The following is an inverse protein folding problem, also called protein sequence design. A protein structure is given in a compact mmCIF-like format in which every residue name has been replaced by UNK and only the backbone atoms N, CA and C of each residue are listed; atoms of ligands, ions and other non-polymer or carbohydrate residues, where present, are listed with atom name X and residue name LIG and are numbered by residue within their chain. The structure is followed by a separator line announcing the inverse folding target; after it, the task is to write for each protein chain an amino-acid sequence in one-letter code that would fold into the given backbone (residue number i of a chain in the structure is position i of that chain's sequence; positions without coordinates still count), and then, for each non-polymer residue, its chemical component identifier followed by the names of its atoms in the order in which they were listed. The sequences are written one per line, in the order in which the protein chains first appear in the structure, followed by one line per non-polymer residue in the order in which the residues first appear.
data_IF_954356970729
#
_entry.id   IF_954356970729
#
_cell.length_a   1.000
_cell.length_b   1.000
_cell.length_c   1.000
_cell.angle_alpha   90.00
_cell.angle_beta   90.00
_cell.angle_gamma   90.00
#
_symmetry.space_group_name_H-M   'P 1'
#
loop_
_entity.id
_entity.type
_entity.pdbx_description
1 polymer ?
#
# COMPACT_ATOMS: atom_id res chain seq x y z
N UNK A 1 -23.09 -27.74 -10.29
CA UNK A 1 -21.92 -26.60 -11.13
C UNK A 1 -22.54 -25.38 -11.22
N UNK A 2 -23.89 -24.63 -10.97
CA UNK A 2 -24.30 -23.77 -11.26
C UNK A 2 -24.56 -22.94 -9.62
N UNK A 3 -24.19 -23.54 -8.66
CA UNK A 3 -24.22 -23.39 -7.46
C UNK A 3 -22.85 -22.82 -6.97
N UNK A 4 -21.78 -23.23 -7.30
CA UNK A 4 -20.56 -22.79 -7.09
C UNK A 4 -20.38 -21.47 -7.67
N UNK A 5 -21.09 -21.05 -8.62
CA UNK A 5 -21.15 -18.85 -9.12
C UNK A 5 -21.80 -18.63 -8.92
N UNK A 6 -22.59 -18.93 -8.03
CA UNK A 6 -23.59 -18.14 -6.95
C UNK A 6 -22.95 -17.26 -5.71
N UNK A 7 -21.89 -17.99 -5.61
CA UNK A 7 -21.05 -18.00 -4.13
C UNK A 7 -19.77 -16.46 -4.50
N UNK A 8 -19.38 -16.74 -5.87
CA UNK A 8 -18.41 -15.73 -6.10
C UNK A 8 -19.21 -14.96 -7.01
N UNK A 9 -19.70 -14.35 -6.47
CA UNK A 9 -20.34 -12.81 -7.04
C UNK A 9 -19.79 -11.96 -7.57
N UNK A 10 -19.89 -12.68 -9.40
CA UNK A 10 -18.79 -11.93 -10.06
C UNK A 10 -19.00 -10.55 -10.01
N UNK A 11 -19.92 -9.34 -10.02
CA UNK A 11 -20.38 -8.28 -9.62
C UNK A 11 -19.16 -7.79 -8.47
N UNK A 12 -19.75 -8.57 -7.68
CA UNK A 12 -18.87 -8.24 -6.60
C UNK A 12 -17.48 -7.89 -5.78
N UNK A 13 -16.86 -8.82 -6.84
CA UNK A 13 -15.23 -8.73 -6.33
C UNK A 13 -14.76 -8.21 -8.07
N UNK A 14 -15.14 -8.59 -9.15
CA UNK A 14 -14.75 -7.83 -10.41
C UNK A 14 -15.15 -6.36 -10.34
N UNK A 15 -16.10 -5.72 -10.01
CA UNK A 15 -16.66 -4.67 -9.71
C UNK A 15 -15.89 -4.06 -8.66
N UNK A 16 -15.48 -4.91 -7.34
CA UNK A 16 -14.52 -4.30 -6.67
C UNK A 16 -13.17 -4.25 -7.06
N UNK A 17 -12.47 -4.63 -7.80
CA UNK A 17 -11.53 -4.63 -8.69
C UNK A 17 -10.96 -3.34 -9.53
N UNK A 18 -12.54 -3.52 -10.27
CA UNK A 18 -12.00 -2.39 -11.36
C UNK A 18 -12.54 -0.86 -10.57
N UNK A 19 -12.83 -0.64 -9.39
CA UNK A 19 -13.04 0.13 -9.06
C UNK A 19 -12.00 0.43 -8.24
N UNK A 20 -11.47 -0.19 -7.54
CA UNK A 20 -10.00 -0.69 -6.82
C UNK A 20 -8.73 -0.32 -7.94
N UNK A 21 -8.98 -0.72 -8.86
CA UNK A 21 -7.79 -0.01 -10.23
C UNK A 21 -7.87 1.41 -10.45
N UNK A 22 -9.14 1.48 -10.85
CA UNK A 22 -9.45 3.11 -11.17
C UNK A 22 -8.79 3.84 -10.02
N UNK A 23 -9.14 3.73 -8.89
CA UNK A 23 -9.09 4.73 -7.70
C UNK A 23 -7.19 4.69 -7.82
N UNK A 24 -6.74 3.52 -7.84
CA UNK A 24 -5.27 2.91 -7.41
C UNK A 24 -4.66 4.12 -9.15
N UNK A 25 -4.98 4.04 -10.22
CA UNK A 25 -4.64 4.84 -11.18
C UNK A 25 -4.41 6.84 -10.69
N UNK A 26 -5.88 6.68 -9.95
CA UNK A 26 -6.11 8.25 -9.81
C UNK A 26 -4.83 8.16 -8.73
N UNK A 27 -4.87 7.75 -7.67
CA UNK A 27 -4.41 7.57 -6.75
C UNK A 27 -2.11 7.77 -7.30
N UNK A 28 -1.99 7.08 -8.00
CA UNK A 28 -0.37 7.14 -8.63
C UNK A 28 -0.55 8.55 -9.22
N UNK A 29 -1.35 9.12 -10.20
CA UNK A 29 -1.73 10.29 -10.86
C UNK A 29 -1.45 11.50 -9.73
N UNK A 30 -1.61 11.04 -8.46
CA UNK A 30 -1.27 12.58 -7.01
C UNK A 30 -0.30 12.03 -7.18
N UNK A 31 0.34 11.02 -6.52
CA UNK A 31 1.51 10.84 -6.37
C UNK A 31 3.02 11.09 -7.26
N UNK A 32 2.86 10.83 -8.48
CA UNK A 32 3.44 11.67 -9.66
C UNK A 32 3.59 13.04 -9.65
N UNK A 33 2.36 13.74 -9.36
CA UNK A 33 2.46 14.98 -9.01
C UNK A 33 3.29 15.70 -7.48
N UNK A 34 3.04 14.64 -6.72
CA UNK A 34 3.80 14.78 -5.38
C UNK A 34 5.24 14.65 -5.36
N UNK A 35 5.74 13.83 -6.38
CA UNK A 35 7.31 12.93 -6.80
C UNK A 35 8.05 14.78 -7.39
N UNK A 36 6.89 15.30 -8.40
CA UNK A 36 7.63 16.14 -9.64
C UNK A 36 7.91 17.37 -8.41
N UNK A 37 6.92 17.92 -7.32
CA UNK A 37 6.75 19.17 -6.51
C UNK A 37 8.38 18.65 -5.70
N UNK A 38 8.25 17.40 -5.09
CA UNK A 38 9.23 17.29 -4.36
C UNK A 38 10.89 17.19 -4.87
N UNK A 39 11.14 16.98 -6.40
CA UNK A 39 12.32 17.19 -7.52
C UNK A 39 12.60 18.99 -6.73
N UNK A 40 11.28 19.70 -7.31
CA UNK A 40 11.05 21.15 -7.27
C UNK A 40 11.38 21.81 -6.10
N UNK A 41 11.04 21.35 -5.14
CA UNK A 41 10.79 22.26 -4.06
C UNK A 41 12.29 22.28 -2.28
N UNK A 42 13.00 20.73 -2.88
CA UNK A 42 13.99 20.00 -1.94
C UNK A 42 14.86 20.00 -3.05
N UNK A 43 15.87 21.27 -3.85
CA UNK A 43 16.84 20.56 -4.04
C UNK A 43 17.45 20.11 -3.96
N UNK A 44 18.28 20.56 -2.36
CA UNK A 44 19.44 20.45 -1.89
C UNK A 44 19.22 19.13 -0.95
N UNK A 45 18.08 18.26 -0.90
CA UNK A 45 18.15 16.96 -0.13
C UNK A 45 19.30 15.87 -0.80
N UNK A 46 19.66 14.95 0.48
CA UNK A 46 20.61 13.75 -0.37
C UNK A 46 20.18 13.32 -1.64
N UNK A 47 21.13 13.02 -2.32
CA UNK A 47 21.22 11.56 -3.63
C UNK A 47 20.30 10.73 -3.52
N UNK A 48 20.74 10.05 -1.81
CA UNK A 48 20.40 8.85 -1.16
C UNK A 48 18.32 9.04 -1.43
N UNK A 49 18.07 10.35 -0.74
CA UNK A 49 16.56 10.21 -0.11
C UNK A 49 16.02 10.46 -1.70
N UNK A 50 16.80 11.78 -3.13
CA UNK A 50 16.27 11.05 -3.95
C UNK A 50 15.71 10.30 -4.93
N UNK A 51 16.71 9.35 -4.66
CA UNK A 51 17.33 7.92 -5.46
C UNK A 51 15.67 7.14 -4.80
N UNK A 52 15.58 7.14 -3.25
CA UNK A 52 14.38 6.32 -2.86
C UNK A 52 12.51 6.83 -3.54
N UNK A 53 12.49 8.59 -3.22
CA UNK A 53 11.27 8.71 -4.20
C UNK A 53 11.08 8.13 -5.21
N UNK A 54 12.40 8.28 -6.72
CA UNK A 54 12.05 7.97 -7.54
C UNK A 54 12.19 6.40 -7.89
N UNK A 55 12.54 5.39 -6.90
CA UNK A 55 12.48 4.35 -6.92
C UNK A 55 11.31 3.92 -6.33
N UNK A 56 10.61 4.54 -5.20
CA UNK A 56 9.01 3.97 -4.75
C UNK A 56 8.04 4.43 -6.29
N UNK A 57 8.25 5.59 -7.23
CA UNK A 57 7.68 5.89 -8.02
C UNK A 57 7.76 4.88 -8.85
N UNK A 58 9.16 4.31 -9.37
CA UNK A 58 8.77 2.78 -10.26
C UNK A 58 8.44 1.81 -9.94
N UNK A 59 8.51 1.85 -8.79
CA UNK A 59 7.70 0.41 -7.89
C UNK A 59 6.20 0.77 -8.27
N UNK A 60 5.57 1.85 -8.11
CA UNK A 60 4.10 1.91 -8.21
C UNK A 60 3.77 1.98 -9.81
N UNK A 61 4.58 2.28 -10.55
CA UNK A 61 4.11 2.63 -11.67
C UNK A 61 3.74 1.11 -12.33
N UNK A 62 5.51 0.23 -12.05
CA UNK A 62 5.14 -1.01 -11.94
C UNK A 62 4.02 -2.00 -11.76
N UNK A 63 3.71 -1.75 -10.63
CA UNK A 63 2.38 -2.37 -9.90
C UNK A 63 1.20 -1.83 -10.55
N UNK A 64 0.91 -0.43 -11.00
CA UNK A 64 -0.01 -0.02 -11.94
C UNK A 64 -0.26 -0.60 -12.85
N UNK A 65 0.96 -0.98 -14.09
CA UNK A 65 0.97 -1.65 -15.13
C UNK A 65 0.11 -2.82 -14.77
N UNK A 66 0.53 -3.51 -14.36
CA UNK A 66 0.16 -5.19 -13.55
C UNK A 66 -1.22 -4.81 -13.25
N UNK A 67 -1.26 -4.36 -12.39
CA UNK A 67 -2.78 -4.09 -11.94
C UNK A 67 -3.93 -3.93 -13.66
N UNK A 68 -3.47 -3.10 -14.39
CA UNK A 68 -3.98 -2.73 -15.42
C UNK A 68 -4.54 -3.92 -16.49
N UNK A 69 -2.99 -4.66 -16.43
CA UNK A 69 -3.23 -5.81 -17.48
C UNK A 69 -3.72 -6.38 -17.12
N UNK A 70 -3.60 -7.19 -15.79
CA UNK A 70 -5.02 -7.92 -15.02
C UNK A 70 -6.13 -8.09 -14.83
N UNK A 71 -6.40 -6.55 -14.97
CA UNK A 71 -8.13 -6.05 -15.21
C UNK A 71 -8.27 -6.03 -16.50
N UNK A 72 -7.05 -5.87 -17.74
CA UNK A 72 -8.03 -6.19 -19.15
C UNK A 72 -8.31 -7.65 -19.46
N UNK A 73 -6.76 -8.53 -18.84
CA UNK A 73 -7.09 -10.21 -19.23
C UNK A 73 -8.17 -10.25 -18.62
N UNK A 74 -8.88 -9.74 -17.22
CA UNK A 74 -10.02 -10.63 -16.68
C UNK A 74 -11.56 -9.82 -17.25
N UNK A 75 -11.32 -8.48 -17.77
CA UNK A 75 -12.66 -8.36 -18.04
C UNK A 75 -12.75 -8.31 -19.63
N UNK A 76 -11.85 -8.24 -20.27
CA UNK A 76 -11.96 -8.22 -21.88
C UNK A 76 -11.92 -9.73 -22.36
N UNK A 77 -10.45 -10.25 -22.34
CA UNK A 77 -9.52 -10.95 -22.98
C UNK A 77 -10.43 -12.79 -22.40
N UNK A 78 -11.06 -12.16 -20.90
CA UNK A 78 -11.93 -13.82 -20.65
C UNK A 78 -13.34 -13.28 -20.00
N UNK A 79 -13.69 -12.92 -20.69
CA UNK A 79 -15.41 -11.82 -20.43
C UNK A 79 -15.97 -13.43 -20.14
N UNK A 80 -16.94 -13.57 -19.39
CA UNK A 80 -17.80 -14.47 -19.08
C UNK A 80 -17.24 -16.37 -19.16
N UNK A 81 -16.12 -16.06 -18.59
CA UNK A 81 -14.86 -17.53 -18.33
C UNK A 81 -14.97 -17.32 -16.72
N UNK A 82 -15.73 -18.08 -15.71
CA UNK A 82 -15.57 -17.48 -14.64
C UNK A 82 -14.32 -18.21 -14.19
N UNK A 83 -13.63 -19.83 -14.60
CA UNK A 83 -12.64 -19.90 -14.27
C UNK A 83 -10.95 -19.13 -14.05
N UNK A 84 -11.24 -18.17 -15.00
CA UNK A 84 -10.20 -17.34 -15.35
C UNK A 84 -10.16 -16.26 -13.93
N UNK A 85 -11.08 -15.48 -13.24
CA UNK A 85 -11.36 -15.34 -12.08
C UNK A 85 -11.28 -16.08 -11.21
N UNK A 86 -10.84 -17.10 -10.97
CA UNK A 86 -10.59 -17.74 -9.64
C UNK A 86 -9.18 -18.61 -9.98
N UNK A 87 -8.29 -18.29 -10.73
CA UNK A 87 -7.11 -18.67 -11.15
C UNK A 87 -6.60 -17.51 -12.20
N UNK A 88 -6.19 -16.30 -11.79
CA UNK A 88 -5.77 -15.01 -11.93
C UNK A 88 -4.62 -14.95 -12.76
N UNK A 89 -4.43 -13.98 -13.75
CA UNK A 89 -2.82 -14.18 -14.44
C UNK A 89 -2.01 -14.12 -13.56
N UNK A 90 -0.27 -14.44 -13.70
CA UNK A 90 0.63 -13.68 -12.98
C UNK A 90 0.72 -12.63 -13.11
N UNK A 91 0.35 -12.11 -13.72
CA UNK A 91 0.18 -9.90 -13.27
C UNK A 91 -0.47 -10.13 -12.28
N UNK A 92 -1.34 -10.86 -11.73
CA UNK A 92 -2.08 -10.04 -10.23
C UNK A 92 -1.37 -10.71 -9.36
N UNK A 93 -0.28 -12.27 -9.70
CA UNK A 93 0.43 -12.06 -7.97
C UNK A 93 1.36 -11.07 -8.13
N UNK A 94 1.65 -10.52 -9.49
CA UNK A 94 3.23 -9.61 -9.98
C UNK A 94 2.93 -8.60 -8.63
N UNK A 95 1.38 -7.83 -8.66
CA UNK A 95 0.54 -6.66 -7.77
C UNK A 95 0.72 -6.58 -6.64
N UNK A 96 0.84 -8.29 -5.83
CA UNK A 96 0.84 -8.44 -4.52
C UNK A 96 2.68 -8.41 -4.21
N UNK A 97 3.90 -8.96 -5.06
CA UNK A 97 5.18 -8.86 -5.17
C UNK A 97 5.62 -6.99 -5.09
N UNK A 98 4.86 -6.26 -6.10
CA UNK A 98 4.73 -4.93 -5.95
C UNK A 98 4.74 -4.35 -4.68
N UNK A 99 3.40 -4.37 -4.64
CA UNK A 99 2.97 -3.75 -3.29
C UNK A 99 3.46 -4.19 -1.89
N UNK A 100 3.93 -5.56 -1.53
CA UNK A 100 4.74 -5.60 -0.60
C UNK A 100 6.27 -5.13 -0.50
N UNK A 101 7.17 -4.38 -1.54
CA UNK A 101 7.96 -3.68 -1.63
C UNK A 101 7.69 -2.45 -1.31
N UNK A 102 6.82 -2.08 -2.21
CA UNK A 102 5.94 -0.56 -1.73
C UNK A 102 6.14 -0.15 -0.33
N UNK A 103 5.41 -1.28 0.46
CA UNK A 103 4.60 -1.01 1.79
C UNK A 103 6.00 -1.01 2.80
N UNK A 104 7.02 -1.69 2.45
CA UNK A 104 8.28 -1.66 3.16
C UNK A 104 9.38 -0.59 3.17
N UNK A 105 9.29 0.12 1.93
CA UNK A 105 10.35 0.98 1.44
C UNK A 105 9.42 2.28 1.97
N UNK A 106 8.47 2.17 1.94
CA UNK A 106 7.31 3.39 2.06
C UNK A 106 7.27 3.94 3.83
N UNK A 107 6.78 2.31 4.54
CA UNK A 107 6.84 2.38 6.15
C UNK A 107 8.00 2.89 6.62
N UNK A 108 9.06 2.27 5.93
CA UNK A 108 10.68 2.82 6.61
C UNK A 108 10.97 4.00 6.40
N UNK A 109 10.79 4.63 4.86
CA UNK A 109 10.39 5.73 5.33
C UNK A 109 10.03 7.05 6.12
N UNK A 110 8.47 6.63 6.30
CA UNK A 110 7.88 7.26 6.98
C UNK A 110 7.99 7.37 8.64
N UNK A 111 8.62 6.17 8.96
CA UNK A 111 9.08 5.69 10.05
C UNK A 111 10.23 6.59 10.03
N UNK A 112 11.26 6.59 9.54
CA UNK A 112 12.52 7.55 10.17
C UNK A 112 12.04 8.98 10.20
N UNK A 113 10.90 9.52 9.35
CA UNK A 113 10.89 10.76 9.04
C UNK A 113 9.82 10.83 10.59
N UNK A 114 9.21 10.42 10.94
CA UNK A 114 8.31 10.31 12.55
C UNK A 114 9.92 10.32 13.16
N UNK A 115 10.68 9.63 13.56
CA UNK A 115 11.72 9.33 14.32
C UNK A 115 12.32 11.00 14.75
N UNK A 116 12.72 11.18 13.31
CA UNK A 116 13.42 12.91 13.15
C UNK A 116 12.85 13.96 13.23
N UNK A 117 11.44 13.49 13.51
CA UNK A 117 10.17 14.68 14.18
C UNK A 117 9.80 14.67 15.02
N UNK A 118 9.87 13.56 16.26
CA UNK A 118 9.36 13.47 16.83
C UNK A 118 10.69 13.11 18.07
N UNK A 119 11.75 12.91 17.68
CA UNK A 119 13.10 12.62 18.79
C UNK A 119 13.07 11.21 19.21
N UNK A 120 12.35 10.22 19.11
CA UNK A 120 11.69 9.17 19.96
C UNK A 120 11.98 7.87 19.12
N UNK A 121 13.15 7.24 19.68
CA UNK A 121 13.17 6.13 18.74
C UNK A 121 12.31 4.67 18.55
N UNK A 122 11.76 4.89 19.99
CA UNK A 122 10.25 3.59 19.80
C UNK A 122 9.42 3.83 18.87
N UNK A 123 9.09 4.31 18.49
CA UNK A 123 8.18 4.85 17.31
C UNK A 123 9.00 4.30 16.07
N UNK A 124 9.68 4.64 15.97
CA UNK A 124 10.54 3.70 14.76
C UNK A 124 10.36 2.20 14.82
N UNK A 125 11.47 1.71 15.92
CA UNK A 125 11.43 0.49 16.61
C UNK A 125 9.91 -0.75 15.83
N UNK A 126 8.97 0.40 17.09
CA UNK A 126 7.51 -0.42 16.37
C UNK A 126 6.73 -0.53 15.04
N UNK A 127 7.10 0.85 14.07
CA UNK A 127 6.65 0.50 12.79
C UNK A 127 8.22 -0.36 11.72
N UNK A 128 9.33 -0.31 12.40
CA UNK A 128 9.55 -1.91 11.47
C UNK A 128 8.98 -2.67 11.95
N UNK A 129 8.71 -2.99 13.12
CA UNK A 129 8.57 -4.33 13.32
C UNK A 129 7.42 -4.61 12.82
N UNK A 130 6.00 -4.08 13.08
CA UNK A 130 5.44 -4.10 12.14
C UNK A 130 5.24 -4.23 10.46
N UNK A 131 6.02 -3.38 10.20
CA UNK A 131 6.62 -3.77 9.03
C UNK A 131 7.01 -4.77 8.21
N UNK A 132 7.86 -5.63 9.30
CA UNK A 132 8.38 -7.47 8.90
C UNK A 132 7.06 -8.03 8.90
N UNK A 133 6.17 -7.48 9.81
CA UNK A 133 5.20 -8.83 10.06
C UNK A 133 4.21 -8.64 8.81
N UNK A 134 4.21 -7.10 8.36
CA UNK A 134 3.25 -6.88 6.92
C UNK A 134 3.57 -7.84 6.13
N UNK A 135 5.27 -7.44 5.78
CA UNK A 135 5.73 -8.35 5.28
C UNK A 135 5.74 -9.88 4.58
N UNK A 136 6.21 -10.83 5.97
CA UNK A 136 5.79 -12.04 6.24
C UNK A 136 4.15 -12.40 5.79
N UNK A 137 3.45 -11.42 6.86
CA UNK A 137 1.80 -11.78 5.98
C UNK A 137 2.09 -12.12 4.58
N UNK A 138 2.28 -10.93 3.92
CA UNK A 138 1.74 -11.17 2.35
C UNK A 138 3.24 -11.88 1.66
N UNK A 139 3.91 -12.47 2.42
CA UNK A 139 4.52 -13.56 1.20
C UNK A 139 4.06 -14.75 1.64
N UNK A 140 3.10 -14.94 3.04
CA UNK A 140 2.47 -16.17 3.06
C UNK A 140 0.94 -16.02 2.43
N UNK A 141 0.84 -14.87 2.14
CA UNK A 141 -0.50 -15.25 1.02
C UNK A 141 -0.09 -15.58 -0.17
N UNK A 142 1.18 -14.67 -0.63
CA UNK A 142 1.61 -14.83 -1.80
C UNK A 142 1.57 -16.39 -2.27
N UNK A 143 2.44 -16.97 -1.11
CA UNK A 143 2.78 -18.69 -1.15
C UNK A 143 1.84 -19.18 -1.38
N UNK A 144 0.85 -19.05 -0.44
CA UNK A 144 -0.61 -19.85 -0.10
C UNK A 144 -1.55 -19.66 -2.41
N UNK A 145 -1.30 -18.68 -2.71
CA UNK A 145 -1.82 -17.99 -4.05
C UNK A 145 -1.35 -18.57 -5.38
N UNK A 146 0.04 -19.07 -4.71
CA UNK A 146 0.79 -20.07 -5.73
C UNK A 146 0.35 -21.73 -5.86
N UNK A 147 0.02 -21.93 -4.79
CA UNK A 147 -0.78 -23.38 -4.23
C UNK A 147 -1.67 -23.54 -4.39
N UNK A 148 -2.90 -22.90 -3.87
CA UNK A 148 -4.49 -23.25 -3.91
C UNK A 148 -4.99 -21.84 -4.97
N UNK A 149 -5.98 -22.33 -5.21
CA UNK A 149 -7.17 -21.37 -5.97
C UNK A 149 -7.58 -20.66 -4.97
N UNK A 150 -7.75 -19.12 -5.40
CA UNK A 150 -9.05 -18.06 -4.95
C UNK A 150 -9.81 -18.61 -3.77
N UNK A 151 -10.68 -19.63 -4.47
CA UNK A 151 -11.94 -19.93 -3.65
C UNK A 151 -11.50 -20.31 -2.23
N UNK A 152 -10.35 -21.53 -1.96
CA UNK A 152 -10.08 -22.17 -0.79
C UNK A 152 -9.34 -21.30 -0.01
N UNK A 153 -8.54 -20.20 -0.85
CA UNK A 153 -8.16 -19.31 0.28
C UNK A 153 -9.04 -18.37 0.69
N UNK A 154 -10.01 -17.76 0.18
CA UNK A 154 -11.34 -16.92 0.87
C UNK A 154 -11.85 -17.91 1.87
N UNK A 155 -12.21 -19.22 1.08
CA UNK A 155 -13.25 -20.18 2.49
C UNK A 155 -12.68 -20.77 3.66
N UNK A 156 -11.21 -21.06 3.51
CA UNK A 156 -10.08 -21.99 4.28
C UNK A 156 -9.03 -20.72 4.96
N UNK A 157 -8.54 -20.16 4.57
CA UNK A 157 -7.59 -19.07 5.07
C UNK A 157 -8.74 -17.44 5.41
N UNK A 158 -9.68 -17.24 5.36
CA UNK A 158 -10.53 -16.03 5.34
C UNK A 158 -9.57 -15.04 6.61
N UNK A 159 -9.37 -15.68 7.78
CA UNK A 159 -8.99 -15.09 8.67
C UNK A 159 -7.39 -14.20 8.68
N UNK A 160 -6.30 -14.87 7.48
CA UNK A 160 -5.46 -14.71 7.54
C UNK A 160 -5.47 -13.40 6.52
N UNK A 161 -6.11 -13.60 6.05
CA UNK A 161 -6.60 -11.95 4.50
C UNK A 161 -7.02 -10.84 5.44
N UNK A 162 -7.78 -11.20 6.32
CA UNK A 162 -8.66 -10.58 7.04
C UNK A 162 -7.69 -9.85 8.50
N UNK A 163 -7.10 -10.55 8.75
CA UNK A 163 -5.83 -9.79 9.87
C UNK A 163 -4.96 -9.03 9.23
N UNK A 164 -4.36 -9.56 7.86
CA UNK A 164 -2.96 -8.91 7.02
C UNK A 164 -3.80 -7.41 6.86
N UNK A 165 -5.08 -7.76 6.10
CA UNK A 165 -5.37 -6.33 5.77
C UNK A 165 -5.78 -5.27 7.41
N UNK A 166 -6.12 -6.16 7.96
CA UNK A 166 -6.58 -4.82 9.41
C UNK A 166 -5.36 -4.89 9.95
N UNK A 167 -4.43 -5.45 10.19
CA UNK A 167 -2.75 -4.95 10.59
C UNK A 167 -2.19 -3.94 9.59
N UNK A 168 -2.51 -3.81 8.17
CA UNK A 168 -2.23 -2.83 7.04
C UNK A 168 -2.93 -1.50 7.72
N UNK A 169 -3.98 -1.38 7.57
CA UNK A 169 -4.65 -0.87 7.97
C UNK A 169 -4.02 0.19 9.59
N UNK A 170 -4.69 -0.34 10.58
CA UNK A 170 -3.65 0.05 12.10
C UNK A 170 -1.96 0.29 11.45
N UNK A 171 -1.26 0.34 10.89
CA UNK A 171 -0.18 0.98 10.68
C UNK A 171 -0.25 1.99 9.61
N UNK A 172 -0.99 2.32 9.01
CA UNK A 172 -1.41 2.88 8.53
C UNK A 172 -2.05 4.56 9.17
N UNK A 173 -2.99 4.00 9.80
CA UNK A 173 -2.97 4.57 10.83
C UNK A 173 -2.41 5.57 11.83
N UNK A 174 -1.43 4.31 12.45
CA UNK A 174 -0.81 4.50 13.52
C UNK A 174 0.71 6.24 13.18
N UNK A 175 1.40 5.44 12.13
CA UNK A 175 1.93 6.28 11.39
C UNK A 175 1.60 7.82 11.03
N UNK A 176 0.38 7.83 10.64
CA UNK A 176 -0.23 9.00 10.04
C UNK A 176 -0.73 10.22 11.72
N UNK A 177 -0.92 9.21 12.39
CA UNK A 177 -1.28 9.80 13.59
C UNK A 177 -0.07 10.26 14.57
N UNK A 178 1.02 9.56 14.27
CA UNK A 178 2.11 9.56 14.81
C UNK A 178 2.22 11.61 14.39
N UNK A 179 2.62 11.47 13.06
CA UNK A 179 2.65 12.83 12.18
C UNK A 179 1.76 13.78 12.43
N UNK A 180 0.66 13.84 12.38
CA UNK A 180 -0.16 14.62 12.64
C UNK A 180 -0.01 15.09 14.04
N UNK A 181 0.01 14.04 15.06
CA UNK A 181 0.33 14.30 16.57
C UNK A 181 1.61 15.60 16.43
N UNK A 182 2.60 14.69 15.98
CA UNK A 182 4.17 15.29 15.92
C UNK A 182 4.18 17.18 15.12
N UNK A 183 3.67 17.27 13.82
CA UNK A 183 3.32 18.37 13.16
C UNK A 183 2.37 19.71 14.58
N UNK A 184 1.52 18.89 14.60
CA UNK A 184 0.34 19.87 15.52
C UNK A 184 1.00 20.21 16.93
N UNK A 185 2.00 19.77 17.48
CA UNK A 185 2.96 20.14 18.73
C UNK A 185 3.86 21.04 18.45
N UNK A 186 4.75 20.47 16.59
CA UNK A 186 5.65 22.00 16.41
C UNK A 186 4.80 23.25 16.22
N UNK A 187 3.55 23.26 15.70
CA UNK A 187 2.49 24.32 15.24
C UNK A 187 1.97 24.91 17.16
N UNK A 188 1.68 24.07 17.64
CA UNK A 188 1.21 24.64 19.00
C UNK A 188 2.83 25.69 19.74
N UNK A 189 3.74 24.93 19.24
CA UNK A 189 5.14 25.35 20.22
C UNK A 189 5.52 26.91 19.94
N UNK A 190 5.41 26.89 17.99
CA UNK A 190 5.60 28.10 17.69
C UNK A 190 4.34 28.96 17.42
N UNK A 191 3.07 29.31 17.54
CA UNK A 191 2.37 29.74 17.96
C UNK A 191 2.39 30.54 19.45
N UNK A 192 3.00 29.73 20.50
CA UNK A 192 3.15 30.45 21.58
C UNK A 192 4.38 30.81 21.55
N UNK A 193 5.59 30.82 20.84
CA UNK A 193 6.74 32.18 20.25
C UNK A 193 6.76 33.29 20.09
N UNK A 194 5.54 33.26 19.17
CA UNK A 194 5.35 34.51 18.38
C UNK A 194 4.44 35.13 19.48
N UNK A 195 3.91 34.66 20.44
CA UNK A 195 2.46 35.37 21.19
C UNK A 195 3.22 35.90 22.57
N UNK A 196 4.40 35.05 23.03
CA UNK A 196 5.58 35.63 23.39
C UNK A 196 7.13 35.99 23.60
N UNK A 197 6.93 37.13 22.59
CA UNK A 197 8.16 37.65 22.45
C UNK A 197 9.32 37.91 23.56
N UNK A 198 9.14 37.61 24.72
CA UNK A 198 10.14 38.69 25.97
C UNK A 198 10.72 37.65 26.64
N UNK A 199 10.87 36.18 26.38
CA UNK A 199 11.98 34.99 27.05
C UNK A 199 12.80 34.66 25.72
#
# INVERSE_FOLDING_TARGET
MSANLSLFDLNGNLGALEIGSVLGIFLFGIETLQTFNYYRRFPKDSTLLKAAVAFVWVLELGHTISALHALYFQTITFYGQPSHVLNPPLSEDITILFAGLIYTVVQTFFANRVRVLSGQWYIMALACFLGLLRFVGHMWIAALLLKYVRATIILEWRWLVTTSLSLDLSVDILITASLCFCLWNMRSCESKRIDDPHQ
#
